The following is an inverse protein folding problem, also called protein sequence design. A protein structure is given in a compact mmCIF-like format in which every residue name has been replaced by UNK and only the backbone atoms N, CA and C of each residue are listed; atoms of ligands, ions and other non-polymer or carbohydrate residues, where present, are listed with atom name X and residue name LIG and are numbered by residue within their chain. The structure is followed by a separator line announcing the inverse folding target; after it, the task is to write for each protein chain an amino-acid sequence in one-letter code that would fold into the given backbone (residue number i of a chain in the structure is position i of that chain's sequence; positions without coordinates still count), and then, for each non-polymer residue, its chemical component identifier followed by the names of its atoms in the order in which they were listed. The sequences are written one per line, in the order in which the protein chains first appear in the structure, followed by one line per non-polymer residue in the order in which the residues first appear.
data_IF_280472686456
#
_entry.id   IF_280472686456
#
_cell.length_a   1.000
_cell.length_b   1.000
_cell.length_c   1.000
_cell.angle_alpha   90.00
_cell.angle_beta   90.00
_cell.angle_gamma   90.00
#
_symmetry.space_group_name_H-M   'P 1'
#
loop_
_entity.id
_entity.type
_entity.pdbx_description
1 polymer ?
#
# COMPACT_ATOMS: atom_id res chain seq x y z
N UNK A 1 11.92 -44.10 -19.52
CA UNK A 1 13.29 -43.94 -18.51
C UNK A 1 13.94 -42.38 -18.94
N UNK A 2 13.78 -42.28 -20.67
CA UNK A 2 14.66 -40.77 -20.98
C UNK A 2 13.73 -39.53 -19.83
N UNK A 3 12.96 -39.33 -19.89
CA UNK A 3 12.22 -38.48 -19.25
C UNK A 3 12.60 -38.26 -17.57
N UNK A 4 13.00 -39.55 -17.07
CA UNK A 4 13.45 -39.50 -15.39
C UNK A 4 14.48 -38.81 -15.64
N UNK A 5 15.51 -39.41 -16.26
CA UNK A 5 16.88 -39.40 -16.46
C UNK A 5 17.39 -37.78 -16.36
N UNK A 6 16.46 -37.11 -17.57
CA UNK A 6 16.18 -35.70 -17.67
C UNK A 6 16.18 -34.79 -16.59
N UNK A 7 15.10 -35.07 -16.19
CA UNK A 7 14.66 -34.62 -14.65
C UNK A 7 15.56 -34.54 -13.11
N UNK A 8 16.04 -36.29 -13.20
CA UNK A 8 16.98 -35.90 -12.22
C UNK A 8 18.18 -35.24 -12.73
N UNK A 9 18.86 -34.52 -14.04
CA UNK A 9 19.98 -34.15 -14.34
C UNK A 9 19.39 -32.51 -14.02
N UNK A 10 18.84 -31.88 -13.96
CA UNK A 10 17.39 -30.55 -13.85
C UNK A 10 17.70 -30.54 -12.16
N UNK A 11 17.79 -31.41 -11.63
CA UNK A 11 17.47 -31.01 -10.17
C UNK A 11 18.95 -30.37 -9.39
N UNK A 12 19.79 -30.64 -9.40
CA UNK A 12 21.19 -29.98 -8.95
C UNK A 12 21.32 -28.66 -9.40
N UNK A 13 20.75 -28.28 -10.74
CA UNK A 13 21.46 -26.99 -11.44
C UNK A 13 20.23 -26.05 -10.87
N UNK A 14 18.61 -26.07 -10.72
CA UNK A 14 17.77 -25.33 -9.99
C UNK A 14 17.98 -25.41 -8.68
N UNK A 15 18.53 -26.55 -7.90
CA UNK A 15 18.49 -26.18 -6.20
C UNK A 15 19.90 -24.67 -6.43
N UNK A 16 20.93 -25.05 -6.85
CA UNK A 16 22.05 -23.95 -7.19
C UNK A 16 21.42 -22.34 -7.89
N UNK A 17 20.34 -22.62 -8.50
CA UNK A 17 19.87 -21.42 -9.43
C UNK A 17 18.37 -20.86 -8.01
N UNK A 18 17.62 -22.33 -7.23
CA UNK A 18 16.88 -21.57 -6.40
C UNK A 18 17.57 -20.99 -5.21
N UNK A 19 18.58 -21.27 -5.01
CA UNK A 19 19.82 -21.02 -3.19
C UNK A 19 20.34 -19.61 -4.08
N UNK A 20 20.78 -20.03 -5.08
CA UNK A 20 21.48 -18.14 -5.35
C UNK A 20 20.19 -16.84 -5.65
N UNK A 21 18.96 -17.30 -6.63
CA UNK A 21 18.07 -16.56 -6.27
C UNK A 21 17.31 -16.41 -4.38
N UNK A 22 17.53 -17.16 -3.81
CA UNK A 22 16.87 -16.72 -1.97
C UNK A 22 18.10 -15.73 -1.60
N UNK A 23 19.91 -16.25 -1.89
CA UNK A 23 20.58 -15.31 -1.39
C UNK A 23 20.95 -14.06 -1.92
N UNK A 24 20.43 -13.78 -3.58
CA UNK A 24 21.21 -12.45 -4.18
C UNK A 24 19.60 -11.81 -4.22
N UNK A 25 18.39 -11.77 -3.10
CA UNK A 25 17.26 -11.11 -3.76
C UNK A 25 17.55 -9.70 -3.53
N UNK A 26 18.49 -9.62 -2.39
CA UNK A 26 19.17 -7.74 -2.55
C UNK A 26 19.66 -6.84 -3.61
N UNK A 27 20.57 -7.56 -4.51
CA UNK A 27 20.63 -6.97 -5.62
C UNK A 27 19.70 -6.36 -6.51
N UNK A 28 18.27 -7.05 -6.38
CA UNK A 28 16.86 -6.87 -7.39
C UNK A 28 16.79 -5.48 -7.58
N UNK A 29 16.97 -4.80 -8.72
CA UNK A 29 16.06 -3.78 -9.07
C UNK A 29 15.05 -3.05 -9.37
N UNK A 30 14.69 -2.37 -7.75
CA UNK A 30 13.47 -1.89 -7.73
C UNK A 30 13.20 -0.51 -7.49
N UNK A 31 11.61 0.11 -7.94
CA UNK A 31 11.97 1.70 -7.80
C UNK A 31 12.30 2.76 -9.24
N UNK A 32 12.86 1.45 -10.00
CA UNK A 32 13.97 2.56 -10.83
C UNK A 32 13.04 3.01 -11.94
N UNK A 33 11.83 3.17 -11.78
CA UNK A 33 11.30 4.46 -13.07
C UNK A 33 12.04 5.87 -12.47
N UNK A 34 12.48 6.29 -13.98
CA UNK A 34 12.84 7.78 -13.55
C UNK A 34 11.65 8.89 -12.52
N UNK A 35 12.32 9.13 -11.47
CA UNK A 35 11.81 10.15 -10.27
C UNK A 35 12.46 11.30 -10.04
N UNK A 36 11.99 12.45 -9.60
CA UNK A 36 12.56 13.45 -9.20
C UNK A 36 12.55 14.18 -7.73
N UNK A 37 12.77 14.49 -6.81
CA UNK A 37 12.33 14.75 -5.62
C UNK A 37 11.59 16.01 -5.48
N UNK A 38 10.51 15.80 -5.37
CA UNK A 38 9.81 17.17 -5.35
C UNK A 38 9.85 17.99 -3.85
N UNK A 39 9.93 17.46 -2.89
CA UNK A 39 9.31 18.05 -1.69
C UNK A 39 10.54 17.05 -0.85
N UNK A 40 10.71 17.43 0.38
CA UNK A 40 11.10 16.29 1.62
C UNK A 40 11.24 17.66 2.67
N UNK A 41 10.45 16.59 4.23
CA UNK A 41 10.50 17.13 5.26
C UNK A 41 10.51 16.15 5.95
N UNK A 42 11.21 15.89 7.39
CA UNK A 42 11.82 14.64 8.15
C UNK A 42 12.16 13.87 6.57
N UNK A 43 11.69 12.87 7.23
CA UNK A 43 12.04 11.00 6.33
C UNK A 43 10.99 11.55 5.20
N UNK A 44 10.11 11.98 5.33
CA UNK A 44 9.26 12.07 4.06
C UNK A 44 9.35 12.52 2.92
N UNK A 45 9.92 11.91 1.80
CA UNK A 45 9.83 12.06 0.44
C UNK A 45 8.70 12.56 -0.53
N UNK A 46 8.32 13.65 -1.35
CA UNK A 46 7.84 13.40 -2.55
C UNK A 46 8.54 13.23 -3.73
N UNK A 47 8.15 12.02 -4.64
CA UNK A 47 8.35 12.03 -5.84
C UNK A 47 7.87 12.41 -6.54
N UNK A 48 8.34 13.14 -7.85
CA UNK A 48 7.41 13.05 -9.30
C UNK A 48 8.02 12.10 -10.12
N UNK A 49 7.19 11.76 -11.22
CA UNK A 49 7.29 10.68 -12.25
C UNK A 49 6.56 11.37 -13.26
N UNK A 50 7.26 11.88 -14.24
CA UNK A 50 6.79 12.78 -15.49
C UNK A 50 6.55 12.08 -16.54
N UNK A 51 5.23 12.43 -17.10
CA UNK A 51 4.93 11.19 -18.34
C UNK A 51 5.26 11.70 -19.70
N UNK A 52 6.16 11.19 -20.49
CA UNK A 52 6.44 11.70 -21.60
C UNK A 52 5.51 11.91 -22.78
N UNK A 53 4.45 11.51 -22.46
CA UNK A 53 2.89 11.48 -23.24
C UNK A 53 1.80 12.17 -22.64
N UNK A 54 2.44 12.98 -21.88
CA UNK A 54 0.84 13.78 -20.75
C UNK A 54 -0.63 13.80 -21.45
N UNK A 55 -1.06 13.48 -21.08
CA UNK A 55 -3.00 13.54 -21.76
C UNK A 55 -3.29 13.96 -21.25
N UNK A 56 -3.54 14.00 -19.04
CA UNK A 56 -4.20 13.87 -17.98
C UNK A 56 -4.28 15.25 -17.64
N UNK A 57 -4.71 16.63 -17.26
CA UNK A 57 -4.58 17.19 -16.36
C UNK A 57 -4.34 17.24 -15.25
N UNK A 58 -5.12 16.40 -14.40
CA UNK A 58 -5.02 15.91 -12.99
C UNK A 58 -4.11 14.70 -12.90
N UNK A 59 -3.26 15.32 -11.81
CA UNK A 59 -1.89 14.24 -11.78
C UNK A 59 -2.57 13.41 -10.64
N UNK A 60 -1.76 12.18 -10.30
CA UNK A 60 -2.24 10.72 -9.54
C UNK A 60 -1.01 11.05 -8.37
N UNK A 61 -1.62 11.24 -7.35
CA UNK A 61 -1.07 11.14 -6.27
C UNK A 61 -1.21 9.72 -5.06
N UNK A 62 -0.18 8.94 -5.78
CA UNK A 62 0.21 7.61 -4.87
C UNK A 62 0.22 7.44 -2.90
N UNK A 63 -0.37 7.17 -2.26
CA UNK A 63 0.02 7.27 -0.84
C UNK A 63 -0.03 5.68 -0.63
N UNK A 64 1.05 5.22 0.00
CA UNK A 64 1.04 3.92 0.27
C UNK A 64 0.58 3.76 1.86
N UNK A 65 0.98 2.33 2.52
CA UNK A 65 0.89 2.64 3.99
C UNK A 65 2.37 2.62 4.70
N UNK A 66 2.42 3.19 6.15
CA UNK A 66 3.28 3.19 7.10
C UNK A 66 4.12 1.78 7.18
N UNK A 67 3.66 0.59 6.82
CA UNK A 67 4.23 -0.63 6.81
C UNK A 67 4.34 -0.86 5.63
N UNK A 68 6.22 -1.45 5.43
CA UNK A 68 6.69 -1.58 3.82
C UNK A 68 6.80 -0.55 3.16
N UNK A 69 7.78 -0.44 2.58
CA UNK A 69 8.25 0.56 1.34
C UNK A 69 7.27 1.34 0.13
N UNK A 70 6.90 2.05 -0.39
CA UNK A 70 5.66 2.69 -1.09
C UNK A 70 6.38 2.29 -2.74
N UNK A 71 7.62 1.83 -2.88
CA UNK A 71 8.19 0.60 -3.78
C UNK A 71 7.31 -0.32 -4.31
N UNK A 72 6.72 -0.61 -3.52
CA UNK A 72 5.41 -2.09 -4.55
C UNK A 72 4.82 -1.10 -5.75
N UNK A 73 4.59 0.00 -5.48
CA UNK A 73 4.12 0.80 -6.86
C UNK A 73 4.92 0.97 -8.08
N UNK A 74 6.33 0.63 -7.97
CA UNK A 74 7.10 0.73 -8.72
C UNK A 74 8.33 -0.58 -9.08
N UNK A 75 7.84 -1.90 -8.47
CA UNK A 75 7.97 -2.99 -8.06
C UNK A 75 9.53 -3.28 -8.79
N UNK A 76 8.95 -3.32 -9.98
CA UNK A 76 10.10 -3.83 -11.67
C UNK A 76 9.82 -3.17 -12.97
N UNK A 77 10.51 -3.20 -13.71
CA UNK A 77 10.43 -2.77 -15.05
C UNK A 77 9.52 -3.73 -15.68
N UNK A 78 8.45 -3.33 -16.32
CA UNK A 78 7.00 -3.85 -16.90
C UNK A 78 6.32 -4.42 -16.05
N UNK A 79 6.37 -4.29 -15.04
CA UNK A 79 5.73 -4.60 -13.81
C UNK A 79 5.36 -3.57 -12.54
N UNK A 80 5.86 -2.49 -12.91
CA UNK A 80 5.69 -1.06 -12.28
C UNK A 80 4.09 -0.31 -12.27
N UNK A 81 3.00 -0.20 -11.84
CA UNK A 81 2.03 0.72 -11.24
C UNK A 81 2.45 2.19 -11.77
N UNK A 82 3.03 2.47 -11.16
CA UNK A 82 3.58 4.07 -11.95
C UNK A 82 4.23 3.79 -13.32
N UNK A 83 4.60 2.93 -14.01
CA UNK A 83 5.24 3.09 -15.33
C UNK A 83 4.20 2.94 -16.29
N UNK A 84 3.12 2.31 -15.72
CA UNK A 84 1.81 1.88 -16.62
C UNK A 84 0.74 3.10 -16.72
N UNK A 85 0.55 3.83 -15.04
CA UNK A 85 0.19 5.14 -15.34
C UNK A 85 0.74 6.24 -15.81
N UNK A 86 2.08 6.17 -16.08
CA UNK A 86 2.71 7.28 -17.13
C UNK A 86 2.53 6.92 -18.75
N UNK A 87 2.74 5.67 -18.95
CA UNK A 87 2.19 5.52 -20.16
C UNK A 87 0.10 5.55 -20.38
N UNK A 88 -0.29 5.02 -19.49
CA UNK A 88 -2.12 5.90 -19.93
C UNK A 88 -1.66 7.80 -19.98
N UNK A 89 -0.43 8.58 -19.50
CA UNK A 89 -0.81 10.07 -19.61
C UNK A 89 -0.60 10.56 -18.58
N UNK A 90 -0.29 9.86 -17.16
CA UNK A 90 -1.13 11.07 -16.32
C UNK A 90 0.57 11.40 -15.42
N UNK A 91 0.60 12.56 -15.37
CA UNK A 91 1.77 12.49 -14.07
C UNK A 91 1.18 12.02 -12.62
N UNK A 92 2.58 11.32 -12.34
CA UNK A 92 2.45 10.42 -10.71
C UNK A 92 3.06 10.87 -10.21
N UNK A 93 2.84 11.07 -8.98
CA UNK A 93 3.42 11.69 -7.22
C UNK A 93 3.42 10.76 -6.48
N UNK A 94 4.51 10.74 -5.95
CA UNK A 94 4.70 9.17 -4.51
C UNK A 94 4.80 9.60 -3.64
N UNK A 95 4.38 9.65 -2.04
CA UNK A 95 4.97 10.20 -1.05
C UNK A 95 5.09 8.99 -0.35
N UNK A 96 6.43 8.90 -0.31
CA UNK A 96 7.83 7.84 0.63
C UNK A 96 7.76 8.50 1.94
N UNK A 97 6.96 7.84 3.25
CA UNK A 97 7.40 8.22 4.30
C UNK A 97 8.86 8.20 5.17
N UNK A 98 9.88 7.11 4.56
CA UNK A 98 11.08 7.40 4.63
C UNK A 98 11.07 5.90 5.49
N UNK A 99 12.60 6.37 6.46
CA UNK A 99 12.97 5.29 7.53
C UNK A 99 12.39 6.25 8.62
N UNK A 100 11.62 5.63 9.84
CA UNK A 100 11.62 6.64 10.75
C UNK A 100 12.73 6.20 11.84
N UNK A 101 12.77 7.49 12.75
CA UNK A 101 13.81 6.53 13.82
C UNK A 101 13.68 7.19 15.06
N UNK A 102 14.82 7.24 16.22
CA UNK A 102 13.89 7.52 17.24
C UNK A 102 13.50 9.04 17.47
N UNK A 103 14.27 9.78 16.88
CA UNK A 103 13.41 11.08 16.42
C UNK A 103 12.12 11.22 15.96
N UNK A 104 11.20 10.56 15.10
CA UNK A 104 9.84 10.34 15.15
C UNK A 104 8.96 9.66 15.97
N UNK A 105 9.69 9.06 16.74
CA UNK A 105 8.72 8.29 18.21
C UNK A 105 7.42 9.28 18.01
N UNK A 106 7.51 10.18 18.42
CA UNK A 106 6.26 11.28 18.83
C UNK A 106 5.01 11.70 17.86
N UNK A 107 5.61 10.89 16.74
CA UNK A 107 5.07 11.27 15.41
C UNK A 107 3.30 10.27 15.60
N UNK A 108 2.16 10.84 15.35
CA UNK A 108 0.93 10.02 15.56
C UNK A 108 0.74 10.20 14.22
N UNK A 109 -0.77 9.44 14.17
CA UNK A 109 -1.80 9.56 13.02
C UNK A 109 -1.66 11.03 12.13
N UNK A 110 -2.37 11.73 13.22
CA UNK A 110 -2.17 12.97 12.87
C UNK A 110 -1.17 14.08 12.64
N UNK A 111 0.59 13.82 12.12
CA UNK A 111 1.25 14.36 12.14
C UNK A 111 1.38 13.43 10.39
N UNK A 112 0.98 12.47 10.35
CA UNK A 112 0.85 12.02 8.98
C UNK A 112 -0.15 12.81 7.71
N UNK A 113 -1.38 12.99 8.44
CA UNK A 113 -2.54 13.05 8.17
C UNK A 113 -2.48 14.62 7.93
N UNK A 114 -2.33 15.46 8.84
CA UNK A 114 -2.39 16.71 8.92
C UNK A 114 -1.58 17.48 8.52
N UNK A 115 -0.15 17.00 8.38
CA UNK A 115 1.28 17.47 7.65
C UNK A 115 1.46 16.56 6.83
N UNK A 116 2.53 16.22 6.93
CA UNK A 116 3.07 15.04 5.65
C UNK A 116 2.24 14.96 4.60
N UNK A 117 1.19 14.17 4.58
CA UNK A 117 0.00 14.05 3.90
C UNK A 117 -0.39 15.54 2.96
N UNK A 118 -0.90 16.41 4.08
CA UNK A 118 -1.85 17.97 3.40
C UNK A 118 -0.53 18.56 2.89
N UNK A 119 1.06 18.67 3.02
CA UNK A 119 1.71 19.00 2.08
C UNK A 119 2.36 18.40 1.32
N UNK A 120 1.82 17.07 0.86
CA UNK A 120 2.41 16.35 -0.02
C UNK A 120 0.98 16.70 -1.07
N UNK A 121 -0.11 16.95 -0.91
CA UNK A 121 -1.34 17.43 -1.55
C UNK A 121 -0.78 18.54 -2.44
N UNK A 122 -0.58 19.72 -1.43
CA UNK A 122 -0.15 21.18 -1.81
C UNK A 122 0.84 20.97 -2.96
N UNK A 123 1.62 20.44 -2.29
CA UNK A 123 2.76 19.94 -3.19
C UNK A 123 3.57 19.76 -4.66
N UNK A 124 2.37 18.20 -4.52
CA UNK A 124 1.72 18.03 -5.89
C UNK A 124 1.02 18.70 -6.84
N UNK A 125 -0.24 19.43 -6.43
CA UNK A 125 -0.53 20.83 -7.03
C UNK A 125 0.25 21.61 -7.43
N UNK A 126 1.15 22.28 -6.79
CA UNK A 126 2.09 23.30 -6.89
C UNK A 126 3.44 22.96 -8.39
N UNK A 127 3.83 21.62 -7.71
CA UNK A 127 5.03 21.15 -9.10
C UNK A 127 4.15 21.08 -10.39
N UNK A 128 2.94 20.08 -10.48
CA UNK A 128 1.79 19.82 -11.20
C UNK A 128 1.05 20.61 -12.01
N UNK A 129 1.38 21.90 -11.66
CA UNK A 129 0.90 23.35 -11.72
C UNK A 129 -1.08 22.75 -12.24
N UNK A 130 -1.54 22.29 -11.76
CA UNK A 130 -2.50 21.69 -11.56
C UNK A 130 -3.68 22.07 -10.42
N UNK A 131 -5.11 22.23 -10.64
CA UNK A 131 -5.86 23.07 -9.70
C UNK A 131 -6.41 22.03 -8.66
N UNK A 132 -6.41 20.61 -9.32
CA UNK A 132 -7.00 19.37 -8.79
C UNK A 132 -6.16 18.02 -8.97
N UNK A 133 -6.07 17.23 -7.96
CA UNK A 133 -5.06 15.64 -8.23
C UNK A 133 -6.32 14.20 -7.65
N UNK A 134 -5.67 13.40 -8.49
CA UNK A 134 -6.08 12.79 -7.68
C UNK A 134 -5.57 12.08 -6.50
N UNK A 135 -6.32 11.30 -5.55
CA UNK A 135 -5.15 10.60 -4.53
C UNK A 135 -6.07 9.05 -4.68
N UNK A 136 -5.32 8.69 -3.91
CA UNK A 136 -4.89 7.35 -4.76
C UNK A 136 -3.83 6.86 -3.06
N UNK A 137 -4.77 5.85 -1.91
CA UNK A 137 -4.24 5.24 -1.02
C UNK A 137 -4.83 3.84 -1.05
N UNK A 138 -3.38 3.16 -0.37
CA UNK A 138 -3.84 1.79 -0.24
C UNK A 138 -3.71 1.36 0.80
N UNK A 139 -4.15 1.03 1.68
CA UNK A 139 -4.06 -0.41 2.71
C UNK A 139 -4.52 1.12 4.04
N UNK A 140 -3.33 1.00 4.85
CA UNK A 140 -3.62 2.03 5.80
C UNK A 140 -2.99 3.79 5.29
N UNK A 141 -2.41 3.54 4.04
CA UNK A 141 -2.53 4.95 3.08
C UNK A 141 -3.53 5.28 2.63
N UNK A 142 -4.63 4.60 2.75
CA UNK A 142 -5.71 4.69 2.05
C UNK A 142 -6.50 4.88 3.34
N UNK A 143 -6.20 4.31 4.69
CA UNK A 143 -7.06 5.10 5.78
C UNK A 143 -6.42 6.47 5.69
N UNK A 144 -5.61 7.07 6.09
CA UNK A 144 -5.27 8.14 5.80
C UNK A 144 -5.53 9.15 4.54
N UNK A 145 -5.80 8.71 3.61
CA UNK A 145 -6.67 9.36 2.57
C UNK A 145 -7.60 9.94 2.87
N UNK A 146 -8.46 8.59 3.33
CA UNK A 146 -9.99 8.92 3.78
C UNK A 146 -10.10 9.84 4.89
N UNK A 147 -9.07 9.93 6.38
CA UNK A 147 -9.06 10.58 7.12
C UNK A 147 -8.79 12.32 6.58
N UNK A 148 -7.85 12.15 5.66
CA UNK A 148 -7.31 13.40 5.07
C UNK A 148 -9.18 14.28 4.13
N UNK A 149 -9.56 13.08 3.22
CA UNK A 149 -10.44 13.75 2.49
C UNK A 149 -11.78 14.32 3.19
N UNK A 150 -12.22 13.58 4.72
CA UNK A 150 -12.90 13.45 5.36
C UNK A 150 -12.87 15.42 6.26
N UNK A 151 -11.38 15.44 6.53
CA UNK A 151 -11.03 17.03 7.75
C UNK A 151 -11.24 18.11 6.52
N UNK A 152 -10.87 17.76 4.97
CA UNK A 152 -10.67 18.80 4.18
C UNK A 152 -11.55 18.17 2.93
N UNK A 153 -12.85 18.50 2.81
CA UNK A 153 -14.21 18.60 2.19
C UNK A 153 -13.90 19.68 0.84
N UNK A 154 -13.21 20.70 1.14
CA UNK A 154 -12.75 21.74 -0.02
C UNK A 154 -11.62 21.67 -0.04
N UNK A 155 -11.12 20.26 -0.36
CA UNK A 155 -9.76 20.39 -0.57
C UNK A 155 -10.02 20.19 -2.59
N UNK A 156 -8.59 20.30 -3.12
CA UNK A 156 -8.40 20.23 -4.39
C UNK A 156 -8.67 18.58 -4.55
N UNK A 157 -9.18 17.29 -4.17
CA UNK A 157 -9.40 16.36 -4.47
C UNK A 157 -10.27 16.15 -5.31
N UNK A 158 -9.94 15.77 -6.37
CA UNK A 158 -11.44 15.55 -7.71
C UNK A 158 -11.61 14.14 -7.56
N UNK A 159 -10.78 13.07 -7.27
CA UNK A 159 -11.13 11.59 -7.33
C UNK A 159 -9.87 11.47 -6.10
N UNK A 160 -10.97 10.34 -5.50
CA UNK A 160 -10.32 9.30 -4.41
C UNK A 160 -10.41 7.91 -4.37
N UNK A 161 -9.35 7.40 -4.62
CA UNK A 161 -9.29 5.81 -5.00
C UNK A 161 -8.12 4.94 -3.84
N UNK A 162 -9.57 4.18 -3.43
CA UNK A 162 -8.79 3.81 -2.25
C UNK A 162 -9.27 1.79 -2.31
N UNK A 163 -7.76 1.49 -2.35
CA UNK A 163 -7.46 0.00 -2.18
C UNK A 163 -6.93 -0.51 -1.29
N UNK A 164 -7.92 -1.69 -0.83
CA UNK A 164 -8.29 -2.89 0.32
C UNK A 164 -7.98 -1.86 1.70
N UNK A 165 -8.85 -0.43 1.38
CA UNK A 165 -8.40 0.37 2.65
C UNK A 165 -9.22 0.20 3.71
N UNK A 166 -8.74 -0.44 5.64
CA UNK A 166 -9.25 -1.37 6.56
C UNK A 166 -10.05 0.29 6.85
N UNK A 167 -11.38 0.34 7.32
CA UNK A 167 -12.38 1.41 8.30
C UNK A 167 -12.58 0.56 9.02
N UNK A 168 -12.99 -0.34 8.99
CA UNK A 168 -13.53 -1.42 10.10
C UNK A 168 -12.56 -2.49 10.26
N UNK A 169 -12.40 -2.80 11.53
CA UNK A 169 -11.37 -4.01 12.16
C UNK A 169 -12.20 -5.14 12.64
N UNK A 170 -13.58 -5.19 12.52
CA UNK A 170 -14.15 -5.91 13.77
C UNK A 170 -14.10 -7.34 12.80
N UNK A 171 -13.47 -8.23 13.74
CA UNK A 171 -13.79 -9.69 13.04
C UNK A 171 -12.16 -9.96 12.29
N UNK A 172 -11.77 -8.99 11.79
CA UNK A 172 -10.09 -9.21 11.65
C UNK A 172 -9.18 -9.65 12.24
N UNK A 173 -8.16 -10.75 11.71
CA UNK A 173 -6.77 -11.36 12.66
C UNK A 173 -6.17 -10.42 13.72
N UNK A 174 -5.94 -9.61 12.60
CA UNK A 174 -5.11 -8.23 13.81
C UNK A 174 -6.03 -7.64 14.73
N UNK A 175 -7.41 -7.48 14.74
CA UNK A 175 -8.10 -7.44 15.88
C UNK A 175 -8.39 -8.37 16.77
N UNK A 176 -8.51 -9.53 16.80
CA UNK A 176 -8.07 -10.49 17.59
C UNK A 176 -6.71 -10.74 18.23
N UNK A 177 -5.88 -10.12 18.36
CA UNK A 177 -4.52 -10.09 18.12
C UNK A 177 -4.13 -9.14 19.29
N UNK A 178 -4.48 -8.05 18.73
CA UNK A 178 -3.89 -6.40 19.58
C UNK A 178 -5.10 -5.96 19.92
N UNK A 179 -6.53 -6.26 19.24
CA UNK A 179 -7.62 -5.89 20.56
C UNK A 179 -7.88 -5.92 21.32
N UNK A 180 -7.21 -7.06 22.31
CA UNK A 180 -7.58 -7.83 23.70
C UNK A 180 -7.06 -6.56 24.35
N UNK A 181 -8.27 -6.53 26.10
CA UNK A 181 -7.14 -5.95 26.81
C UNK A 181 -6.52 -6.39 27.33
N UNK A 182 -5.70 -7.96 27.49
CA UNK A 182 -4.36 -8.05 27.62
C UNK A 182 -3.10 -7.55 26.48
N UNK A 183 -3.66 -6.77 25.40
CA UNK A 183 -2.61 -6.39 25.13
C UNK A 183 -2.32 -4.94 24.89
N UNK A 184 -1.38 -4.57 25.74
CA UNK A 184 -0.83 -3.32 25.94
C UNK A 184 -0.12 -2.26 24.78
N UNK A 185 -1.05 -1.77 24.38
CA UNK A 185 -0.12 -0.93 23.19
C UNK A 185 0.20 0.39 23.70
N UNK A 186 -0.47 0.83 24.93
CA UNK A 186 0.84 2.13 25.32
C UNK A 186 2.27 1.79 26.04
N UNK A 187 2.26 0.06 26.87
CA UNK A 187 3.49 -0.26 27.60
C UNK A 187 4.69 -0.64 25.91
N UNK A 188 4.25 -0.85 25.40
CA UNK A 188 4.66 -1.46 24.11
C UNK A 188 4.93 -0.01 23.23
N UNK A 189 4.34 1.45 22.98
CA UNK A 189 5.17 2.73 23.09
C UNK A 189 5.68 3.01 23.52
N UNK A 190 5.82 2.51 25.56
CA UNK A 190 6.30 3.60 26.30
C UNK A 190 8.06 2.80 26.35
N UNK A 191 7.70 1.71 25.79
CA UNK A 191 9.39 0.54 25.53
C UNK A 191 9.91 0.43 24.41
N UNK A 192 9.15 0.88 23.55
CA UNK A 192 10.27 0.87 22.28
C UNK A 192 9.76 2.67 21.34
N UNK A 193 10.84 2.92 21.28
CA UNK A 193 10.72 4.43 20.26
C UNK A 193 9.99 3.78 18.74
N UNK A 194 9.88 3.03 18.52
CA UNK A 194 9.40 2.50 17.18
C UNK A 194 9.68 1.41 17.60
N UNK A 195 8.15 0.49 16.89
CA UNK A 195 8.15 -1.01 16.62
C UNK A 195 9.00 -1.22 15.27
N UNK A 196 9.65 -2.55 15.50
CA UNK A 196 10.48 -2.59 14.48
C UNK A 196 9.74 -3.58 13.48
N UNK A 197 10.51 -2.79 12.21
CA UNK A 197 9.69 -3.06 10.71
C UNK A 197 9.00 -5.21 11.14
N UNK A 198 10.43 -5.49 11.49
CA UNK A 198 10.60 -6.88 11.64
C UNK A 198 9.53 -7.38 12.44
N UNK A 199 9.05 -7.16 13.40
CA UNK A 199 8.31 -7.50 14.53
C UNK A 199 6.64 -7.67 13.16
N UNK A 200 6.35 -6.58 12.51
CA UNK A 200 5.16 -6.76 11.89
C UNK A 200 5.22 -7.31 10.69
N UNK A 201 6.02 -7.45 10.07
CA UNK A 201 6.42 -8.36 9.03
C UNK A 201 6.12 -10.06 9.34
N UNK A 202 6.55 -10.28 10.87
CA UNK A 202 6.82 -11.42 11.36
C UNK A 202 5.18 -11.44 11.84
N UNK A 203 4.46 -10.98 12.42
CA UNK A 203 3.22 -11.04 12.54
C UNK A 203 1.98 -11.47 11.10
N UNK A 204 2.56 -10.26 9.93
CA UNK A 204 1.90 -10.35 8.59
C UNK A 204 1.44 -11.85 8.37
N UNK A 205 3.03 -12.31 8.24
CA UNK A 205 3.55 -13.86 7.54
C UNK A 205 2.64 -15.14 8.47
N UNK A 206 3.08 -14.58 9.99
CA UNK A 206 1.77 -15.47 10.61
C UNK A 206 0.66 -15.41 10.34
N UNK A 207 -0.19 -14.95 9.66
CA UNK A 207 -1.43 -14.82 9.12
C UNK A 207 -1.75 -15.72 8.40
N UNK A 208 -0.97 -15.75 7.15
CA UNK A 208 -1.05 -17.29 6.41
C UNK A 208 0.78 -17.88 6.10
N UNK A 209 1.10 -18.62 7.49
CA UNK A 209 2.27 -19.31 7.39
C UNK A 209 2.46 -19.99 6.57
N UNK A 210 1.73 -21.27 6.00
CA UNK A 210 1.82 -22.25 5.10
C UNK A 210 2.01 -21.38 3.67
N UNK A 211 1.00 -20.08 3.42
CA UNK A 211 1.48 -20.00 2.39
C UNK A 211 2.41 -19.01 2.19
N UNK A 212 3.20 -18.62 3.32
CA UNK A 212 4.54 -17.37 3.17
C UNK A 212 5.77 -18.00 3.76
N UNK A 213 6.12 -19.19 4.45
CA UNK A 213 6.88 -20.25 4.53
C UNK A 213 7.03 -21.47 3.72
N UNK A 214 5.89 -21.74 3.26
CA UNK A 214 5.90 -23.28 1.92
C UNK A 214 5.18 -23.39 1.06
N UNK A 215 4.36 -22.15 0.53
CA UNK A 215 3.94 -22.60 -0.68
C UNK A 215 4.52 -21.57 -1.92
N UNK A 216 5.17 -20.14 -1.12
CA UNK A 216 5.76 -19.37 -1.72
C UNK A 216 7.17 -20.06 -2.48
N UNK A 217 7.80 -20.92 -1.02
CA UNK A 217 9.19 -21.38 -2.03
C UNK A 217 9.02 -22.89 -2.79
N UNK A 218 8.13 -23.24 -2.70
CA UNK A 218 7.53 -24.31 -3.71
C UNK A 218 7.16 -23.85 -4.46
N UNK A 219 5.70 -22.86 -5.23
CA UNK A 219 5.85 -22.22 -6.27
C UNK A 219 7.04 -22.06 -7.23
N UNK A 220 8.07 -20.98 -6.09
CA UNK A 220 9.36 -20.73 -6.94
C UNK A 220 10.39 -22.27 -7.34
N UNK A 221 10.06 -23.18 -6.66
CA UNK A 221 10.99 -24.47 -6.81
C UNK A 221 10.24 -25.02 -8.20
N UNK A 222 8.71 -25.63 -7.95
CA UNK A 222 8.16 -26.12 -8.93
C UNK A 222 8.18 -25.16 -10.62
N UNK A 223 8.81 -23.81 -10.64
CA UNK A 223 8.57 -23.07 -11.67
C UNK A 223 10.02 -22.84 -12.15
N UNK A 224 10.68 -22.97 -11.57
CA UNK A 224 12.25 -23.51 -11.98
C UNK A 224 12.50 -24.43 -12.64
N UNK A 225 11.93 -25.59 -12.17
CA UNK A 225 11.65 -26.75 -12.48
C UNK A 225 10.82 -27.25 -13.81
N UNK A 226 10.25 -26.14 -13.90
CA UNK A 226 9.06 -26.38 -15.54
C UNK A 226 9.95 -25.22 -16.14
N UNK A 227 11.03 -25.04 -15.92
CA UNK A 227 12.06 -23.56 -16.72
C UNK A 227 11.27 -22.40 -16.71
N UNK A 228 10.43 -21.82 -16.20
CA UNK A 228 10.09 -20.25 -16.34
C UNK A 228 11.02 -19.62 -15.29
N UNK A 229 11.28 -18.87 -16.11
CA UNK A 229 12.44 -17.58 -15.23
C UNK A 229 11.80 -17.04 -14.60
N UNK A 230 11.69 -16.99 -13.57
CA UNK A 230 10.43 -16.33 -12.55
C UNK A 230 11.86 -15.52 -11.31
N UNK A 231 13.13 -15.33 -11.41
CA UNK A 231 13.78 -14.54 -11.12
C UNK A 231 13.29 -13.69 -10.70
N UNK A 232 13.69 -12.34 -11.39
CA UNK A 232 13.62 -11.16 -11.25
C UNK A 232 11.86 -10.37 -10.68
N UNK A 233 10.94 -10.99 -10.99
CA UNK A 233 9.70 -11.24 -9.89
C UNK A 233 9.76 -11.51 -8.71
N UNK A 234 10.21 -12.70 -8.51
CA UNK A 234 10.45 -13.29 -7.32
C UNK A 234 11.59 -12.56 -6.45
N UNK A 235 13.07 -12.05 -6.50
CA UNK A 235 13.47 -11.01 -6.50
C UNK A 235 13.41 -9.81 -5.73
N UNK A 236 12.24 -9.31 -6.91
CA UNK A 236 12.23 -7.97 -6.38
C UNK A 236 10.60 -7.67 -5.58
N UNK A 237 9.82 -8.55 -5.77
CA UNK A 237 8.92 -9.15 -4.02
C UNK A 237 9.66 -9.25 -2.78
N UNK A 238 10.73 -10.16 -2.81
CA UNK A 238 11.34 -10.65 -1.64
C UNK A 238 12.12 -9.55 -1.16
N UNK A 239 12.66 -8.53 -1.95
CA UNK A 239 13.27 -7.30 -1.25
C UNK A 239 12.07 -6.81 -0.86
N UNK A 240 11.21 -6.44 -1.83
CA UNK A 240 10.49 -5.32 -0.83
C UNK A 240 9.79 -6.05 0.18
N UNK A 241 8.96 -7.48 0.47
CA UNK A 241 8.79 -7.91 1.75
C UNK A 241 10.30 -7.98 2.61
N UNK A 242 10.99 -8.10 2.85
CA UNK A 242 11.83 -7.54 3.17
C UNK A 242 12.61 -6.56 4.10
N UNK A 243 12.49 -5.01 3.23
CA UNK A 243 12.18 -3.68 3.27
C UNK A 243 10.88 -3.24 4.23
N UNK A 244 10.92 -3.31 5.59
CA UNK A 244 10.22 -3.01 6.39
C UNK A 244 10.69 -2.04 7.42
N UNK A 245 10.05 -1.09 7.03
CA UNK A 245 10.55 0.59 7.98
C UNK A 245 10.03 0.10 9.66
N UNK A 246 10.19 0.96 10.70
CA UNK A 246 9.85 0.82 11.67
C UNK A 246 8.75 1.78 11.78
N UNK A 247 7.65 1.01 12.84
CA UNK A 247 6.07 1.66 13.32
C UNK A 247 6.59 3.07 14.00
N UNK A 248 6.63 4.46 14.28
CA UNK A 248 6.73 5.28 14.84
C UNK A 248 5.61 4.56 16.24
N UNK A 249 6.25 4.59 17.54
CA UNK A 249 5.58 4.22 18.44
C UNK A 249 4.26 5.44 19.04
N UNK A 250 3.90 6.07 18.69
CA UNK A 250 2.72 7.66 19.19
C UNK A 250 1.70 6.54 17.95
N UNK A 251 2.51 6.66 16.24
CA UNK A 251 1.45 6.27 15.66
C UNK A 251 0.67 4.50 15.64
N UNK A 252 2.08 3.88 15.93
CA UNK A 252 1.51 2.28 16.38
C UNK A 252 0.49 2.41 17.50
N UNK A 253 0.80 3.14 18.72
CA UNK A 253 -0.42 2.76 19.78
C UNK A 253 -1.96 3.81 19.04
N UNK A 254 -1.97 4.69 18.38
CA UNK A 254 -3.30 5.04 18.29
C UNK A 254 -3.66 4.34 16.89
N UNK A 255 -3.00 3.58 15.97
CA UNK A 255 -3.77 2.36 15.11
C UNK A 255 -4.39 1.33 16.01
N UNK A 256 -3.57 0.67 17.14
CA UNK A 256 -4.08 0.13 17.39
C UNK A 256 -4.93 0.35 18.73
N UNK A 257 -5.16 0.92 19.69
CA UNK A 257 -6.11 1.50 20.23
C UNK A 257 -6.91 2.51 19.26
N UNK A 258 -7.12 3.59 18.12
CA UNK A 258 -8.15 3.73 17.60
C UNK A 258 -8.76 2.84 16.51
N UNK A 259 -8.25 1.92 15.62
CA UNK A 259 -8.62 0.82 14.65
C UNK A 259 -8.93 -0.22 15.28
N UNK A 260 -7.89 -0.79 15.66
CA UNK A 260 -8.51 -2.67 16.14
C UNK A 260 -9.13 -2.35 17.79
N UNK A 261 -9.15 -1.65 18.74
CA UNK A 261 -9.65 -1.96 20.07
C UNK A 261 -10.84 -0.92 20.31
N UNK A 262 -11.04 0.23 19.85
CA UNK A 262 -12.33 1.30 19.31
C UNK A 262 -12.98 1.16 18.70
N UNK A 263 -12.41 0.90 17.36
CA UNK A 263 -12.97 1.24 16.18
C UNK A 263 -13.33 2.37 16.06
N UNK A 264 -12.50 3.44 16.31
CA UNK A 264 -13.32 4.51 16.15
C UNK A 264 -13.52 5.55 15.24
N UNK A 265 -13.19 5.00 13.79
CA UNK A 265 -13.45 5.64 12.76
C UNK A 265 -14.82 5.39 12.34
N UNK A 266 -15.19 4.23 12.04
CA UNK A 266 -16.43 3.57 11.89
C UNK A 266 -17.53 4.08 13.15
N UNK A 267 -16.91 4.51 14.26
CA UNK A 267 -17.55 4.76 15.37
C UNK A 267 -18.39 6.19 14.92
N UNK A 268 -17.49 6.90 14.00
CA UNK A 268 -17.99 8.26 13.88
C UNK A 268 -17.22 9.10 15.83
N UNK A 269 -15.73 8.55 15.62
CA UNK A 269 -15.29 9.32 17.48
C UNK A 269 -13.97 9.75 17.02
N UNK A 270 -13.29 8.93 15.86
CA UNK A 270 -12.55 9.12 15.87
C UNK A 270 -11.74 10.89 15.85
N UNK A 271 -10.80 11.54 16.14
CA UNK A 271 -10.60 13.16 16.17
C UNK A 271 -8.74 13.28 16.04
N UNK A 272 -8.51 14.02 14.85
CA UNK A 272 -7.58 14.41 14.15
C UNK A 272 -7.17 15.79 15.01
N UNK A 273 -6.28 16.52 15.79
CA UNK A 273 -6.21 17.82 16.59
C UNK A 273 -7.29 18.69 16.80
N UNK A 274 -8.20 17.54 17.67
CA UNK A 274 -9.25 18.25 17.76
C UNK A 274 -11.06 18.34 17.04
N UNK A 275 -10.23 17.86 15.89
CA UNK A 275 -11.37 17.60 14.58
C UNK A 275 -11.85 16.56 14.20
N UNK A 276 -13.12 16.37 14.20
CA UNK A 276 -14.05 14.35 13.82
C UNK A 276 -13.76 14.70 12.60
N UNK A 277 -12.97 13.23 12.17
CA UNK A 277 -13.12 12.74 11.37
C UNK A 277 -14.29 12.60 10.87
N UNK A 278 -15.14 12.86 9.92
CA UNK A 278 -16.52 12.33 9.75
C UNK A 278 -16.51 11.93 8.35
N UNK A 279 -16.11 10.74 7.69
CA UNK A 279 -16.37 10.00 6.24
C UNK A 279 -17.79 10.85 5.37
N UNK A 280 -18.80 10.90 6.22
CA UNK A 280 -19.99 11.36 5.35
C UNK A 280 -19.49 12.84 4.91
N UNK A 281 -18.31 13.11 5.14
CA UNK A 281 -17.84 14.93 4.19
C UNK A 281 -16.99 14.30 3.19
N UNK A 282 -16.67 12.90 2.77
CA UNK A 282 -16.14 12.68 1.57
C UNK A 282 -16.99 12.58 0.57
N UNK A 283 -17.22 13.99 -0.05
CA UNK A 283 -17.83 14.54 -1.77
C UNK A 283 -17.07 13.97 -3.12
N UNK A 284 -15.91 13.94 -2.89
CA UNK A 284 -14.79 13.31 -4.42
C UNK A 284 -15.57 12.00 -5.11
N UNK A 285 -15.30 12.16 -5.63
CA UNK A 285 -15.68 11.02 -7.16
C UNK A 285 -14.79 9.72 -6.40
N UNK A 286 -15.57 8.67 -5.93
CA UNK A 286 -14.62 7.88 -4.90
C UNK A 286 -14.66 6.23 -5.65
N UNK A 287 -13.46 5.82 -5.59
CA UNK A 287 -13.31 4.60 -6.35
C UNK A 287 -13.41 3.66 -5.31
N UNK A 288 -13.55 2.19 -4.56
CA UNK A 288 -13.31 1.46 -4.04
C UNK A 288 -12.78 0.37 -4.70
N UNK A 289 -11.51 -0.74 -4.34
CA UNK A 289 -10.95 -1.40 -4.67
C UNK A 289 -10.89 -2.46 -3.66
N UNK A 290 -12.26 -3.69 -3.82
CA UNK A 290 -11.83 -4.70 -2.79
C UNK A 290 -11.08 -6.19 -3.22
N UNK A 291 -10.68 -7.01 -2.69
CA UNK A 291 -9.96 -8.29 -2.95
C UNK A 291 -10.28 -9.59 -2.34
N UNK A 292 -11.21 -9.96 -3.10
CA UNK A 292 -12.05 -11.20 -2.76
C UNK A 292 -11.02 -12.10 -1.54
N UNK A 293 -10.01 -12.71 -2.06
CA UNK A 293 -9.07 -13.88 -1.08
C UNK A 293 -8.23 -12.77 -0.44
N UNK A 294 -8.36 -11.24 0.52
CA UNK A 294 -7.67 -10.33 1.23
C UNK A 294 -7.64 -10.56 3.13
N UNK A 295 -6.98 -11.43 3.26
CA UNK A 295 -6.61 -11.32 4.74
C UNK A 295 -6.47 -10.66 5.64
N UNK A 296 -5.43 -9.61 5.07
CA UNK A 296 -4.84 -8.71 5.37
C UNK A 296 -6.08 -7.24 6.14
N UNK A 297 -6.90 -6.84 4.74
CA UNK A 297 -7.75 -5.88 5.01
C UNK A 297 -8.84 -6.71 4.31
N UNK A 298 -9.63 -7.42 5.03
CA UNK A 298 -10.47 -8.20 4.22
C UNK A 298 -11.25 -7.80 3.85
N UNK A 299 -12.68 -8.08 2.59
CA UNK A 299 -13.68 -7.39 2.50
C UNK A 299 -14.80 -6.58 3.49
N UNK A 300 -15.38 -7.39 4.10
CA UNK A 300 -16.04 -6.74 5.45
C UNK A 300 -15.45 -5.62 6.16
N UNK A 301 -14.44 -5.30 6.47
CA UNK A 301 -13.60 -4.79 6.96
C UNK A 301 -13.44 -2.65 5.86
N UNK A 302 -13.73 -3.57 4.76
CA UNK A 302 -13.50 -2.77 3.92
C UNK A 302 -14.71 -1.85 2.91
N UNK A 303 -15.67 -2.83 2.87
CA UNK A 303 -16.85 -2.41 2.09
C UNK A 303 -17.46 -1.74 3.22
N UNK A 304 -17.66 -1.12 4.04
CA UNK A 304 -18.49 0.16 5.28
C UNK A 304 -18.26 0.89 4.41
N UNK A 305 -17.13 1.40 4.29
CA UNK A 305 -16.57 2.45 3.85
C UNK A 305 -17.68 3.03 2.54
N UNK A 306 -18.29 2.33 2.02
CA UNK A 306 -19.33 2.83 0.71
C UNK A 306 -20.48 3.36 1.22
N UNK A 307 -20.85 2.49 2.42
CA UNK A 307 -21.91 3.42 2.99
C UNK A 307 -22.37 4.42 3.81
N UNK A 308 -20.57 5.12 4.10
CA UNK A 308 -20.15 5.81 5.29
C UNK A 308 -19.52 6.69 4.62
N UNK A 309 -19.82 7.47 3.33
CA UNK A 309 -19.61 8.48 2.76
C UNK A 309 -20.92 9.34 1.96
N UNK A 310 -20.25 10.61 1.90
CA UNK A 310 -21.52 11.75 1.40
C UNK A 310 -21.46 12.04 -0.11
N UNK A 311 -20.14 11.13 -0.56
CA UNK A 311 -19.99 11.27 -2.32
C UNK A 311 -21.67 10.12 -3.13
N UNK A 312 -21.38 11.28 -3.90
CA UNK A 312 -22.62 10.86 -5.05
C UNK A 312 -22.25 9.83 -6.54
N UNK A 313 -21.11 9.97 -6.56
CA UNK A 313 -20.13 8.79 -7.23
C UNK A 313 -18.92 8.24 -6.79
N UNK A 314 -20.04 6.90 -6.48
CA UNK A 314 -19.05 5.91 -5.47
C UNK A 314 -18.79 4.65 -6.69
N UNK A 315 -17.98 4.17 -7.12
CA UNK A 315 -18.10 2.96 -7.82
C UNK A 315 -16.85 2.04 -6.55
N UNK A 316 -17.86 0.80 -7.09
CA UNK A 316 -16.86 -0.57 -6.44
C UNK A 316 -16.44 -1.62 -7.27
N UNK A 317 -15.19 -2.08 -7.28
CA UNK A 317 -14.68 -3.03 -8.23
C UNK A 317 -14.20 -4.14 -6.62
N UNK A 318 -14.90 -5.20 -6.94
CA UNK A 318 -14.32 -6.48 -6.31
C UNK A 318 -13.54 -6.92 -7.26
N UNK A 319 -12.26 -7.31 -7.20
CA UNK A 319 -11.13 -8.06 -7.69
C UNK A 319 -10.64 -9.34 -7.10
N UNK A 320 -10.57 -10.40 -7.96
CA UNK A 320 -9.93 -11.65 -7.67
C UNK A 320 -8.36 -11.43 -7.05
N UNK A 321 -7.95 -11.84 -6.16
CA UNK A 321 -7.02 -12.00 -5.51
C UNK A 321 -6.57 -11.36 -4.15
N UNK A 322 -5.51 -11.90 -3.46
CA UNK A 322 -5.25 -11.14 -1.75
C UNK A 322 -4.58 -9.76 -2.29
N UNK A 323 -4.18 -9.31 -1.22
CA UNK A 323 -4.00 -7.92 -0.58
C UNK A 323 -2.71 -7.36 -1.40
N UNK A 324 -1.43 -7.95 -1.77
CA UNK A 324 -0.55 -7.50 -2.36
C UNK A 324 -1.28 -7.76 -4.28
N UNK A 325 -2.03 -8.99 -4.39
CA UNK A 325 -2.10 -9.31 -5.72
C UNK A 325 -2.77 -8.32 -6.96
N UNK A 326 -3.36 -7.31 -5.69
CA UNK A 326 -3.67 -6.05 -6.89
C UNK A 326 -2.75 -5.51 -7.70
N UNK A 327 -1.47 -5.27 -7.00
CA UNK A 327 -0.50 -4.64 -7.57
C UNK A 327 0.88 -5.50 -8.26
N UNK A 328 0.84 -6.92 -7.74
CA UNK A 328 1.91 -7.89 -8.00
C UNK A 328 1.54 -9.25 -8.58
N UNK A 329 0.01 -8.94 -8.59
CA UNK A 329 -0.65 -10.02 -9.36
C UNK A 329 -0.30 -10.51 -10.71
N UNK A 330 -0.99 -11.62 -10.86
CA UNK A 330 -0.76 -11.96 -12.44
C UNK A 330 -1.57 -10.98 -13.22
N UNK A 331 -2.94 -10.48 -12.64
CA UNK A 331 -3.80 -9.62 -13.30
C UNK A 331 -3.88 -8.57 -12.96
N UNK A 332 -2.98 -7.50 -12.02
CA UNK A 332 -2.42 -6.74 -11.56
C UNK A 332 -2.78 -6.04 -13.52
N UNK A 333 -1.89 -5.91 -14.25
CA UNK A 333 -1.65 -5.45 -15.00
C UNK A 333 -2.73 -5.08 -16.17
N UNK A 334 -3.00 -6.49 -16.60
CA UNK A 334 -3.87 -6.65 -17.79
C UNK A 334 -5.17 -6.70 -17.05
N UNK A 335 -5.98 -6.63 -16.27
CA UNK A 335 -7.25 -6.34 -15.67
C UNK A 335 -7.96 -5.32 -14.38
N UNK A 336 -6.88 -5.22 -13.75
CA UNK A 336 -6.91 -4.32 -12.12
C UNK A 336 -6.46 -2.81 -13.09
N UNK A 337 -5.62 -2.75 -13.19
CA UNK A 337 -4.87 -1.18 -13.79
C UNK A 337 -5.86 -0.76 -14.44
N UNK A 338 -6.06 -1.35 -15.71
CA UNK A 338 -6.84 -0.92 -16.93
C UNK A 338 -8.37 -0.15 -16.40
N UNK A 339 -9.00 -1.30 -15.45
CA UNK A 339 -10.36 -0.90 -15.04
C UNK A 339 -10.07 0.65 -14.17
N UNK A 340 -8.58 0.71 -13.25
CA UNK A 340 -8.65 2.08 -12.92
C UNK A 340 -8.75 3.46 -13.38
N UNK A 341 -7.37 3.15 -14.41
CA UNK A 341 -6.85 4.25 -16.03
C UNK A 341 -8.53 4.37 -16.94
N UNK A 342 -9.27 3.71 -16.67
CA UNK A 342 -10.55 3.62 -17.59
C UNK A 342 -11.42 4.56 -16.86
N UNK A 343 -12.05 4.25 -15.54
CA UNK A 343 -12.48 5.08 -13.99
C UNK A 343 -11.94 6.35 -14.14
N UNK A 344 -10.69 6.47 -14.08
CA UNK A 344 -9.63 8.11 -13.80
C UNK A 344 -10.33 8.91 -15.26
N UNK A 345 -9.94 8.27 -16.41
CA UNK A 345 -9.87 8.49 -18.05
C UNK A 345 -11.25 9.69 -17.92
N UNK A 346 -12.31 8.90 -17.59
CA UNK A 346 -13.73 9.58 -17.30
C UNK A 346 -13.86 11.29 -16.25
N UNK A 347 -13.06 10.53 -15.47
CA UNK A 347 -12.71 11.92 -14.74
C UNK A 347 -11.18 13.28 -14.45
N UNK A 348 -10.90 12.64 -15.20
CA UNK A 348 -9.30 13.64 -15.49
C UNK A 348 -8.83 14.05 -16.70
N UNK A 349 -9.72 14.03 -17.45
CA UNK A 349 -9.91 14.66 -18.80
C UNK A 349 -10.22 16.16 -18.73
#
# INVERSE_FOLDING_TARGET
MAGTLEQLGRVPRTAVEFTNIVLTQGDAPIGTTPKDVVWTHRKTTLYRYRSSARRHAVPILLVFALINRPDIFDLRSGNSFVEFLLGEGYDVFLVDWGVPDDEDADMGLDSYVCDELHWAVRETLRAAEAEELTLLGWCIGGTLCAMYSALHPDSPVRNLVLLTTPVDTTGSLYQRWVGRPSFDADLVAEVLPSVPGGVIDWANKMMKPVTNYWTTYRQLWQGLLQGADRRDAYQAMAKWVADNPPFPARAYREWITWMYKDNRLVRGRLRLRGELVDLSKIDEALLVITAGADHIAPPPGTLPLLEMVGSEDVTHFDRPGGHIGLMAGSKARNAIWPDIARWLEERSG
#
